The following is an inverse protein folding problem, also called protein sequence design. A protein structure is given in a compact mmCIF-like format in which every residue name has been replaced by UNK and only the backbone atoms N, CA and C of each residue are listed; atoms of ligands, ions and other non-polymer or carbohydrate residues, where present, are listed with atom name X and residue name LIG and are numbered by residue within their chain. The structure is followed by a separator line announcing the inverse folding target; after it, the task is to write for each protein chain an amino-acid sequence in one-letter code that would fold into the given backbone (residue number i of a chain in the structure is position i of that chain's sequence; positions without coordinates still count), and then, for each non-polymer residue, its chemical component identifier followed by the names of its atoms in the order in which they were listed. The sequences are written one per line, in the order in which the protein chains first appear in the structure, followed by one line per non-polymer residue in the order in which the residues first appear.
data_IF_775116838151
#
_entry.id   IF_775116838151
#
_cell.length_a   1.000
_cell.length_b   1.000
_cell.length_c   1.000
_cell.angle_alpha   90.00
_cell.angle_beta   90.00
_cell.angle_gamma   90.00
#
_symmetry.space_group_name_H-M   'P 1'
#
loop_
_entity.id
_entity.type
_entity.pdbx_description
1 polymer ?
#
# COMPACT_ATOMS: atom_id res chain seq x y z
N UNK A 1 -5.47 32.05 -8.07
CA UNK A 1 -4.72 31.08 -7.10
C UNK A 1 -4.76 29.75 -8.33
N UNK A 2 -4.71 29.16 -8.57
CA UNK A 2 -4.35 27.92 -9.16
C UNK A 2 -4.43 26.81 -8.03
N UNK A 3 -5.54 26.55 -8.18
CA UNK A 3 -5.51 24.94 -7.11
C UNK A 3 -5.09 23.97 -7.80
N UNK A 4 -3.44 23.83 -8.19
CA UNK A 4 -2.93 22.91 -8.96
C UNK A 4 -3.04 21.53 -7.84
N UNK A 5 -3.97 20.67 -8.19
CA UNK A 5 -3.98 19.27 -6.79
C UNK A 5 -2.70 18.15 -6.51
N UNK A 6 -2.29 18.23 -5.59
CA UNK A 6 -1.18 17.61 -5.02
C UNK A 6 -0.44 17.07 -6.15
N UNK A 7 -1.17 16.52 -7.15
CA UNK A 7 -0.06 15.92 -8.60
C UNK A 7 -0.56 16.52 -9.45
N UNK A 8 0.61 16.57 -10.39
CA UNK A 8 0.41 16.42 -11.98
C UNK A 8 -0.71 15.44 -12.47
N UNK A 9 -1.15 15.99 -13.98
CA UNK A 9 -2.31 14.53 -14.31
C UNK A 9 -0.77 13.99 -15.22
N UNK A 10 0.00 13.80 -15.45
CA UNK A 10 1.29 13.10 -15.79
C UNK A 10 1.30 12.09 -14.53
N UNK A 11 1.79 12.89 -13.39
CA UNK A 11 2.21 12.19 -12.11
C UNK A 11 0.54 11.09 -11.20
N UNK A 12 -0.28 11.67 -12.17
CA UNK A 12 -1.37 10.92 -11.28
C UNK A 12 -1.69 9.73 -12.42
N UNK A 13 -1.11 10.08 -13.69
CA UNK A 13 -1.34 8.61 -14.44
C UNK A 13 0.07 7.75 -14.31
N UNK A 14 1.07 8.07 -13.82
CA UNK A 14 2.15 7.24 -13.74
C UNK A 14 1.66 6.61 -12.15
N UNK A 15 1.12 7.57 -11.38
CA UNK A 15 1.03 6.83 -10.15
C UNK A 15 -0.07 5.39 -10.27
N UNK A 16 -1.38 6.07 -11.16
CA UNK A 16 -2.12 4.96 -11.35
C UNK A 16 -1.47 2.96 -11.71
N UNK A 17 -0.44 3.85 -13.18
CA UNK A 17 -0.26 2.45 -13.56
C UNK A 17 0.83 1.74 -12.59
N UNK A 18 2.01 2.63 -11.93
CA UNK A 18 2.76 1.83 -10.91
C UNK A 18 1.91 1.04 -10.01
N UNK A 19 0.81 1.54 -9.09
CA UNK A 19 0.02 1.09 -8.11
C UNK A 19 -0.76 -0.12 -8.85
N UNK A 20 -1.37 -0.21 -10.26
CA UNK A 20 -2.14 -1.42 -10.55
C UNK A 20 -0.87 -2.28 -10.82
N UNK A 21 0.27 -2.36 -11.03
CA UNK A 21 1.69 -3.08 -11.21
C UNK A 21 2.36 -3.72 -9.76
N UNK A 22 1.80 -3.10 -8.85
CA UNK A 22 2.16 -3.30 -7.18
C UNK A 22 1.20 -4.23 -6.67
N UNK A 23 -0.60 -3.92 -7.38
CA UNK A 23 -1.27 -4.50 -7.10
C UNK A 23 -2.28 -4.94 -8.27
N UNK A 24 -2.53 -5.92 -9.16
CA UNK A 24 -3.33 -6.21 -9.53
C UNK A 24 -4.59 -6.14 -9.18
N UNK A 25 -5.72 -6.43 -10.69
CA UNK A 25 -7.09 -7.33 -10.08
C UNK A 25 -6.51 -8.39 -10.04
N UNK A 26 -7.65 -9.02 -9.51
CA UNK A 26 -8.00 -10.63 -9.58
C UNK A 26 -8.91 -11.34 -9.33
N UNK A 27 -9.33 -11.90 -9.97
CA UNK A 27 -10.65 -12.66 -10.58
C UNK A 27 -11.22 -13.71 -9.26
N UNK A 28 -9.89 -14.39 -9.14
CA UNK A 28 -9.65 -15.45 -7.80
C UNK A 28 -10.41 -14.71 -6.79
N UNK A 29 -9.78 -14.14 -6.51
CA UNK A 29 -10.45 -13.40 -5.00
C UNK A 29 -11.37 -12.10 -5.18
N UNK A 30 -11.80 -11.76 -6.29
CA UNK A 30 -13.05 -10.83 -6.63
C UNK A 30 -12.52 -9.30 -6.13
N UNK A 31 -11.54 -9.24 -6.31
CA UNK A 31 -10.51 -7.66 -5.99
C UNK A 31 -10.56 -7.31 -6.87
N UNK A 32 -10.48 -5.72 -6.96
CA UNK A 32 -10.17 -4.84 -7.58
C UNK A 32 -8.37 -4.86 -7.68
N UNK A 33 -7.95 -4.43 -9.01
CA UNK A 33 -6.67 -3.80 -8.89
C UNK A 33 -6.07 -2.20 -7.90
N UNK A 34 -5.30 -1.96 -7.82
CA UNK A 34 -5.25 -0.65 -7.35
C UNK A 34 -5.01 0.69 -8.24
N UNK A 35 -4.90 0.23 -9.43
CA UNK A 35 -5.44 1.22 -10.30
C UNK A 35 -6.87 1.55 -10.42
N UNK A 36 -7.38 0.93 -9.80
CA UNK A 36 -9.32 1.43 -9.99
C UNK A 36 -9.16 2.55 -9.25
N UNK A 37 -10.60 3.09 -10.31
CA UNK A 37 -10.75 4.52 -10.24
C UNK A 37 -10.93 5.17 -8.73
N UNK A 38 -11.57 4.23 -8.01
CA UNK A 38 -12.38 4.87 -6.75
C UNK A 38 -10.92 4.61 -5.70
N UNK A 39 -10.23 3.81 -5.85
CA UNK A 39 -9.02 3.15 -4.43
C UNK A 39 -8.14 4.54 -5.16
N UNK A 40 -7.78 5.02 -6.27
CA UNK A 40 -7.02 6.17 -7.06
C UNK A 40 -7.49 7.26 -6.54
N UNK A 41 -8.57 7.99 -6.34
CA UNK A 41 -9.48 9.04 -6.03
C UNK A 41 -9.14 8.86 -4.13
N UNK A 42 -9.25 8.25 -3.63
CA UNK A 42 -9.03 8.11 -2.15
C UNK A 42 -7.23 7.83 -1.79
N UNK A 43 -6.47 7.52 -2.69
CA UNK A 43 -4.96 7.91 -2.67
C UNK A 43 -4.53 9.06 -2.94
N UNK A 44 -5.25 9.70 -3.69
CA UNK A 44 -4.72 11.45 -4.17
C UNK A 44 -5.47 12.42 -3.18
N UNK A 45 -6.84 11.80 -2.34
CA UNK A 45 -7.78 13.03 -1.73
C UNK A 45 -6.97 12.58 -0.47
N UNK A 46 -6.22 11.53 -0.24
CA UNK A 46 -5.76 11.66 1.38
C UNK A 46 -4.22 11.62 1.10
N UNK A 47 -3.59 11.99 0.06
CA UNK A 47 -2.32 12.36 0.24
C UNK A 47 -1.15 13.27 1.68
N UNK A 48 -2.21 14.58 1.40
CA UNK A 48 -2.16 15.31 2.48
C UNK A 48 -0.47 15.51 2.57
N UNK A 49 0.48 15.53 3.92
CA UNK A 49 1.44 15.28 3.99
C UNK A 49 2.77 14.60 3.54
N UNK A 50 2.20 13.25 2.72
CA UNK A 50 2.60 12.40 2.27
C UNK A 50 2.79 12.80 0.70
N UNK A 51 2.16 13.48 -0.27
CA UNK A 51 2.42 14.06 -1.26
C UNK A 51 3.56 14.64 -2.27
N UNK A 52 4.37 15.25 -0.95
CA UNK A 52 5.40 15.71 -1.26
C UNK A 52 6.84 14.55 -1.57
N UNK A 53 6.82 12.90 -0.85
CA UNK A 53 7.23 12.03 -0.71
C UNK A 53 7.06 11.40 -2.33
N UNK A 54 5.42 11.48 -2.30
CA UNK A 54 5.28 10.84 -3.39
C UNK A 54 5.49 11.40 -4.60
N UNK A 55 5.16 12.77 -4.49
CA UNK A 55 5.95 13.57 -6.14
C UNK A 55 7.10 12.96 -6.16
N UNK A 56 7.86 13.01 -5.21
CA UNK A 56 9.83 13.04 -5.70
C UNK A 56 9.88 11.99 -5.73
N UNK A 57 8.77 10.23 -5.66
CA UNK A 57 8.73 9.21 -5.97
C UNK A 57 8.56 9.34 -7.41
N UNK A 58 7.70 9.82 -8.09
CA UNK A 58 6.74 9.78 -9.04
C UNK A 58 7.46 10.33 -10.35
N UNK A 59 8.40 11.32 -9.67
CA UNK A 59 9.76 12.09 -10.93
C UNK A 59 11.02 11.60 -10.59
N UNK A 60 11.11 9.94 -9.77
CA UNK A 60 12.36 9.84 -9.74
C UNK A 60 11.82 8.47 -10.73
N UNK A 61 10.51 7.81 -10.77
CA UNK A 61 10.67 7.07 -11.59
C UNK A 61 10.16 7.44 -13.11
N UNK A 62 9.80 9.00 -13.29
CA UNK A 62 9.81 9.35 -15.11
C UNK A 62 11.21 9.26 -15.44
N UNK A 63 11.98 9.67 -14.67
CA UNK A 63 13.37 9.82 -14.79
C UNK A 63 14.17 8.44 -15.34
N UNK A 64 13.55 7.86 -14.41
CA UNK A 64 14.27 6.17 -14.43
C UNK A 64 13.78 5.29 -16.29
N UNK A 65 11.95 5.92 -16.02
CA UNK A 65 11.34 5.21 -17.47
C UNK A 65 11.28 5.97 -19.32
N UNK A 66 12.27 7.47 -18.75
CA UNK A 66 12.40 8.43 -19.53
C UNK A 66 11.21 8.76 -20.64
N UNK A 67 10.25 7.86 -20.08
CA UNK A 67 8.82 8.65 -20.92
C UNK A 67 7.80 8.42 -20.02
N UNK A 68 6.37 8.66 -20.61
CA UNK A 68 4.94 7.97 -19.44
C UNK A 68 5.19 7.17 -19.01
N UNK A 69 4.72 6.47 -18.09
CA UNK A 69 5.19 4.92 -17.56
C UNK A 69 3.98 3.97 -18.44
N UNK A 70 2.81 4.82 -18.94
CA UNK A 70 1.53 4.00 -19.26
C UNK A 70 1.92 3.34 -21.05
N UNK A 71 3.46 4.71 -21.46
CA UNK A 71 3.23 4.23 -23.07
C UNK A 71 4.60 3.43 -23.44
N UNK A 72 4.96 2.57 -22.05
CA UNK A 72 6.44 1.90 -22.38
C UNK A 72 5.48 0.29 -22.49
N UNK A 73 6.07 -0.74 -22.98
CA UNK A 73 5.64 -1.78 -22.76
C UNK A 73 6.43 -2.21 -21.50
N UNK A 74 5.24 -3.81 -21.28
CA UNK A 74 5.92 -4.39 -20.20
C UNK A 74 6.86 -4.50 -19.35
N UNK A 75 8.01 -4.59 -20.22
CA UNK A 75 9.36 -5.27 -19.65
C UNK A 75 10.02 -4.07 -19.36
N UNK A 76 9.92 -3.11 -20.00
CA UNK A 76 9.95 -1.35 -19.96
C UNK A 76 9.44 -0.76 -18.74
N UNK A 77 8.41 -1.05 -18.40
CA UNK A 77 7.99 -0.70 -17.04
C UNK A 77 8.29 -1.71 -15.80
N UNK A 78 8.21 -2.72 -16.37
CA UNK A 78 8.87 -3.76 -14.91
C UNK A 78 10.05 -3.44 -14.59
N UNK A 79 11.20 -3.33 -15.55
CA UNK A 79 12.68 -2.65 -15.59
C UNK A 79 12.46 -1.33 -14.50
N UNK A 80 12.05 -0.23 -15.03
CA UNK A 80 12.10 1.09 -14.41
C UNK A 80 11.44 0.81 -12.84
N UNK A 81 10.51 0.02 -12.93
CA UNK A 81 9.64 -0.14 -10.93
C UNK A 81 10.65 -0.94 -10.71
N UNK A 82 11.75 -1.78 -10.74
CA UNK A 82 12.54 -2.58 -9.91
C UNK A 82 13.62 -1.50 -9.56
N UNK A 83 14.28 -1.08 -10.52
CA UNK A 83 15.04 -0.06 -10.57
C UNK A 83 14.97 1.06 -9.35
N UNK A 84 13.35 1.85 -9.59
CA UNK A 84 12.97 2.31 -8.48
C UNK A 84 13.05 2.03 -7.29
N UNK A 85 12.16 0.62 -7.16
CA UNK A 85 11.99 -0.07 -5.95
C UNK A 85 13.63 -0.30 -5.31
N UNK A 86 14.64 -0.99 -5.95
CA UNK A 86 16.56 -0.99 -5.70
C UNK A 86 16.91 0.39 -4.93
N UNK A 87 16.31 1.82 -5.67
CA UNK A 87 17.05 3.17 -5.17
C UNK A 87 16.27 3.38 -3.86
N UNK A 88 14.85 2.69 -2.92
CA UNK A 88 14.64 2.37 -1.99
C UNK A 88 14.43 4.12 -1.27
N UNK A 89 14.55 4.16 -0.11
CA UNK A 89 14.43 5.36 0.61
C UNK A 89 13.11 5.97 0.98
N UNK A 90 13.05 7.57 1.76
CA UNK A 90 11.70 7.81 1.95
C UNK A 90 10.41 7.81 1.16
N UNK A 91 11.28 8.27 -0.16
CA UNK A 91 9.94 8.92 -1.19
C UNK A 91 9.29 7.08 -1.31
N UNK A 92 10.13 6.59 -1.77
CA UNK A 92 9.46 5.26 -2.44
C UNK A 92 8.99 4.28 -1.23
N UNK A 93 9.50 4.45 0.16
CA UNK A 93 9.08 3.89 0.75
C UNK A 93 7.05 4.72 1.36
N UNK A 94 7.41 6.01 0.58
CA UNK A 94 6.23 6.26 1.34
C UNK A 94 5.03 5.81 0.12
N UNK A 95 5.60 6.15 -1.11
CA UNK A 95 4.37 6.02 -2.08
C UNK A 95 3.96 4.60 -2.11
N UNK A 96 4.38 3.47 -1.80
CA UNK A 96 4.51 1.77 -1.45
C UNK A 96 3.21 1.81 -0.26
N UNK A 97 3.50 2.79 0.79
CA UNK A 97 2.57 2.68 2.20
C UNK A 97 1.54 3.21 1.98
N UNK A 98 1.29 4.51 0.92
CA UNK A 98 0.02 5.26 1.10
C UNK A 98 -0.98 4.38 -0.22
N UNK A 99 -0.18 3.08 -1.22
CA UNK A 99 -1.08 2.85 -2.10
C UNK A 99 -1.55 1.61 -1.28
N UNK A 100 -0.58 0.90 -0.27
CA UNK A 100 -1.25 -0.32 0.42
C UNK A 100 -2.30 0.20 1.43
N UNK A 101 -1.91 1.46 2.47
CA UNK A 101 -3.17 1.76 2.86
C UNK A 101 -4.18 2.06 2.66
N UNK A 102 -4.65 2.71 1.04
CA UNK A 102 -5.62 2.74 0.29
C UNK A 102 -6.48 1.85 -0.12
N UNK A 103 -5.72 0.65 -0.54
CA UNK A 103 -5.62 -0.46 -1.32
C UNK A 103 -6.58 -1.18 0.03
N UNK A 104 -6.21 -1.79 1.17
CA UNK A 104 -6.74 -2.36 2.20
C UNK A 104 -7.68 -1.53 3.27
N UNK A 105 -8.01 -0.26 2.61
CA UNK A 105 -8.91 0.07 3.04
C UNK A 105 -10.34 0.34 2.25
N UNK A 106 -9.95 -0.01 1.29
CA UNK A 106 -11.49 -0.47 0.46
C UNK A 106 -12.26 -1.45 0.72
N UNK A 107 -13.80 -1.07 0.81
CA UNK A 107 -14.73 -1.94 1.27
C UNK A 107 -14.70 -3.47 0.76
N UNK A 108 -14.42 -3.05 -0.51
CA UNK A 108 -14.67 -4.47 -1.28
C UNK A 108 -13.30 -5.30 -1.29
N UNK A 109 -12.25 -4.85 -1.04
CA UNK A 109 -10.98 -5.60 -0.48
C UNK A 109 -11.17 -5.90 1.06
N UNK A 110 -11.47 -5.34 2.05
CA UNK A 110 -11.63 -5.73 3.38
C UNK A 110 -13.00 -6.81 3.41
N UNK A 111 -13.70 -6.88 2.55
CA UNK A 111 -14.69 -7.61 2.57
C UNK A 111 -14.20 -9.56 2.13
N UNK A 112 -13.13 -9.24 1.03
CA UNK A 112 -12.70 -10.44 0.41
C UNK A 112 -11.84 -10.88 1.26
N UNK A 113 -11.56 -10.61 2.43
CA UNK A 113 -10.85 -10.69 3.50
C UNK A 113 -11.64 -11.48 4.50
N UNK A 114 -12.83 -11.79 4.04
CA UNK A 114 -13.81 -12.37 5.37
C UNK A 114 -13.86 -11.01 6.57
N UNK A 115 -13.80 -9.58 5.87
CA UNK A 115 -14.16 -8.92 7.34
C UNK A 115 -14.81 -8.01 6.78
N UNK A 116 -15.37 -7.42 8.09
CA UNK A 116 -16.73 -6.75 8.07
C UNK A 116 -15.62 -5.13 8.04
N UNK A 117 -16.45 -4.30 6.64
CA UNK A 117 -16.00 -3.19 6.85
C UNK A 117 -16.40 -2.13 7.57
N UNK A 118 -16.14 -1.88 8.81
CA UNK A 118 -16.65 -1.03 9.91
C UNK A 118 -15.45 -0.39 10.55
N UNK A 119 -15.78 0.12 11.37
CA UNK A 119 -14.94 0.79 12.49
C UNK A 119 -15.47 -0.25 13.54
N UNK A 120 -14.15 -0.55 14.47
CA UNK A 120 -14.47 -1.22 16.07
C UNK A 120 -15.50 -0.99 16.89
N UNK A 121 -15.57 0.35 17.22
CA UNK A 121 -16.66 0.95 17.97
C UNK A 121 -18.18 1.50 17.34
N UNK A 122 -19.12 1.12 17.49
CA UNK A 122 -19.05 0.71 19.00
C UNK A 122 -19.54 -1.15 19.17
N UNK A 123 -19.66 -1.73 18.30
CA UNK A 123 -19.99 -3.28 17.85
C UNK A 123 -18.80 -4.00 18.65
N UNK A 124 -17.42 -3.42 18.34
CA UNK A 124 -16.42 -4.61 18.81
C UNK A 124 -15.86 -5.57 18.29
N UNK A 125 -15.43 -6.65 17.92
CA UNK A 125 -15.25 -7.88 17.41
C UNK A 125 -14.98 -8.71 18.55
N UNK A 126 -15.37 -9.75 18.31
CA UNK A 126 -14.98 -11.58 18.97
C UNK A 126 -13.61 -11.74 18.41
N UNK A 127 -12.92 -11.75 19.16
CA UNK A 127 -11.18 -12.26 19.09
C UNK A 127 -11.69 -13.87 20.06
N UNK A 128 -10.69 -14.64 19.07
CA UNK A 128 -10.87 -16.05 19.73
C UNK A 128 -9.96 -16.05 20.71
N UNK A 129 -9.86 -16.58 21.73
CA UNK A 129 -8.82 -16.62 22.79
C UNK A 129 -7.52 -17.49 22.41
N UNK A 130 -6.06 -17.08 22.41
CA UNK A 130 -5.51 -17.91 22.34
C UNK A 130 -4.94 -19.01 23.02
N UNK A 131 -4.20 -20.39 22.51
CA UNK A 131 -4.43 -21.26 22.82
C UNK A 131 -3.07 -21.47 23.79
N UNK A 132 -3.19 -21.01 25.17
CA UNK A 132 -2.15 -20.55 26.17
C UNK A 132 -1.55 -21.95 26.21
N UNK A 133 -2.04 -23.07 26.22
CA UNK A 133 -1.20 -24.84 26.27
C UNK A 133 -0.18 -24.21 25.40
N UNK A 134 0.40 -23.14 24.04
CA UNK A 134 1.79 -22.86 23.87
C UNK A 134 2.95 -22.32 24.97
N UNK A 135 2.11 -21.65 25.83
CA UNK A 135 3.19 -21.17 27.48
C UNK A 135 3.55 -22.43 27.60
N UNK A 136 3.18 -23.66 27.55
CA UNK A 136 3.66 -24.98 28.75
C UNK A 136 5.35 -25.14 28.67
N UNK A 137 5.49 -25.25 27.76
CA UNK A 137 7.38 -25.27 27.00
C UNK A 137 7.67 -24.00 28.13
N UNK A 138 7.09 -23.04 27.97
CA UNK A 138 7.80 -21.59 28.72
C UNK A 138 7.72 -21.92 30.34
N UNK A 139 6.56 -22.17 30.54
CA UNK A 139 6.62 -22.78 32.33
C UNK A 139 6.81 -23.08 32.32
N UNK A 140 7.44 -24.32 31.79
CA UNK A 140 8.46 -25.71 32.57
C UNK A 140 9.71 -24.86 32.84
N UNK A 141 10.49 -24.02 32.19
CA UNK A 141 11.81 -23.65 32.18
C UNK A 141 12.03 -23.39 33.87
N UNK A 142 13.52 -23.76 34.03
CA UNK A 142 13.71 -22.55 35.45
C UNK A 142 13.59 -21.04 35.31
N UNK A 143 13.67 -20.67 36.60
CA UNK A 143 13.43 -19.29 36.36
C UNK A 143 15.11 -18.59 35.90
N UNK A 144 15.09 -17.68 34.78
CA UNK A 144 16.39 -17.30 34.13
C UNK A 144 16.24 -16.26 35.02
N UNK A 145 16.12 -15.68 35.40
CA UNK A 145 16.14 -14.46 36.28
C UNK A 145 16.67 -14.54 37.86
N UNK A 146 17.96 -13.44 38.20
CA UNK A 146 18.94 -13.93 39.67
C UNK A 146 18.16 -13.59 40.93
N UNK A 147 17.88 -14.67 41.72
CA UNK A 147 16.97 -13.96 42.97
C UNK A 147 17.88 -12.56 43.57
N UNK A 148 17.18 -11.73 44.37
CA UNK A 148 18.05 -10.48 44.53
C UNK A 148 19.08 -11.14 45.94
#
# INVERSE_FOLDING_TARGET
MSTEGPLTTAQTQDLRTIAGMMIPASMEFDVPGADDPAIQADIVATLGRDARHVREALDQLAQLAGAPLASLDPARREAAAMELRAKGGAAVATLTRVVLQCYYRDDRVVRSLGLEPRPPYPKGYVLEDGDWSLLDPVRARPPIWRRP
#
